data_IF_172595443000
#
_entry.id   IF_172595443000
#
_cell.length_a   1.000
_cell.length_b   1.000
_cell.length_c   1.000
_cell.angle_alpha   90.00
_cell.angle_beta   90.00
_cell.angle_gamma   90.00
#
_symmetry.space_group_name_H-M   'P 1'
#
loop_
_entity.id
_entity.type
_entity.pdbx_description
1 polymer ?
#
# COMPACT_ATOMS: atom_id res chain seq x y z
N UNK A 1 7.74 3.26 4.51
CA UNK A 1 8.94 2.56 3.94
C UNK A 1 10.41 2.81 4.70
N UNK A 2 10.69 3.66 4.88
CA UNK A 2 11.91 4.39 5.44
C UNK A 2 11.84 4.27 6.78
N UNK A 3 10.84 4.41 7.51
CA UNK A 3 10.84 3.49 9.41
C UNK A 3 10.96 2.46 9.63
N UNK A 4 10.54 1.96 9.00
CA UNK A 4 10.50 0.18 9.01
C UNK A 4 11.68 -0.03 9.13
N UNK A 5 12.28 -0.28 7.29
CA UNK A 5 13.42 -1.22 6.62
C UNK A 5 14.71 -0.22 6.76
N UNK A 6 15.06 0.72 7.45
CA UNK A 6 15.99 1.33 7.35
C UNK A 6 16.29 2.01 8.73
N UNK A 7 15.37 2.57 9.45
CA UNK A 7 14.73 2.79 10.63
C UNK A 7 14.78 1.99 11.81
N UNK A 8 13.99 1.45 11.13
CA UNK A 8 14.01 -0.05 12.52
C UNK A 8 13.40 0.13 13.19
N UNK A 9 12.00 1.17 13.10
CA UNK A 9 11.04 1.49 13.89
C UNK A 9 9.85 0.89 13.61
N UNK A 10 9.13 0.56 14.80
CA UNK A 10 7.73 -0.44 14.26
C UNK A 10 6.75 1.01 13.80
N UNK A 11 6.04 0.37 12.56
CA UNK A 11 4.85 0.84 12.08
C UNK A 11 3.75 0.44 12.69
N UNK A 12 3.39 -0.42 13.59
CA UNK A 12 1.97 -0.54 14.06
C UNK A 12 1.35 0.11 15.16
N UNK A 13 2.79 0.84 15.72
CA UNK A 13 2.68 1.88 16.86
C UNK A 13 2.34 3.07 16.64
N UNK A 14 1.16 3.67 17.18
CA UNK A 14 0.55 4.58 16.85
C UNK A 14 1.71 5.89 16.90
N UNK A 15 2.33 5.83 17.79
CA UNK A 15 3.40 6.73 18.16
C UNK A 15 4.98 7.16 16.96
N UNK A 16 4.82 6.29 16.65
CA UNK A 16 5.70 5.99 14.82
C UNK A 16 4.91 6.71 14.09
N UNK A 17 3.28 6.31 13.64
CA UNK A 17 2.78 6.81 12.80
C UNK A 17 2.73 8.33 12.48
N UNK A 18 2.22 9.30 14.17
CA UNK A 18 2.18 10.37 14.12
C UNK A 18 3.12 11.34 14.07
N UNK A 19 4.45 10.63 14.41
CA UNK A 19 5.88 11.79 14.33
C UNK A 19 5.86 11.34 12.65
N UNK A 20 5.69 10.22 11.66
CA UNK A 20 6.01 10.39 10.64
C UNK A 20 4.37 11.06 9.36
N UNK A 21 3.31 11.24 10.49
CA UNK A 21 2.41 12.31 10.10
C UNK A 21 2.79 14.00 9.95
N UNK A 22 2.97 14.20 11.27
CA UNK A 22 3.73 15.53 11.52
C UNK A 22 4.83 15.71 10.74
N UNK A 23 6.09 15.13 10.51
CA UNK A 23 6.94 15.72 9.16
C UNK A 23 6.32 15.55 8.16
N UNK A 24 5.24 15.25 7.59
CA UNK A 24 4.36 15.59 6.71
C UNK A 24 3.49 16.59 6.63
N UNK A 25 3.37 17.07 7.29
CA UNK A 25 2.50 18.44 7.96
C UNK A 25 1.06 18.14 7.92
N UNK A 26 1.12 16.89 7.89
CA UNK A 26 -0.61 16.00 7.74
C UNK A 26 -1.20 15.77 9.74
N UNK A 27 -2.53 16.25 9.69
CA UNK A 27 -2.81 15.93 11.15
C UNK A 27 -3.25 14.63 11.66
N UNK A 28 -2.41 14.08 12.60
CA UNK A 28 -2.23 12.87 12.77
C UNK A 28 -3.59 12.57 13.88
N UNK A 29 -3.86 13.62 14.17
CA UNK A 29 -5.17 13.05 15.28
C UNK A 29 -6.28 12.94 14.28
N UNK A 30 -6.62 13.40 13.20
CA UNK A 30 -7.81 13.36 12.01
C UNK A 30 -7.29 11.81 11.08
N UNK A 31 -5.80 11.94 10.61
CA UNK A 31 -5.59 10.89 10.01
C UNK A 31 -6.22 9.17 10.52
N UNK A 32 -5.44 9.35 12.13
CA UNK A 32 -5.71 8.26 12.88
C UNK A 32 -6.97 7.31 12.86
N UNK A 33 -7.98 8.53 13.40
CA UNK A 33 -8.96 8.94 13.67
C UNK A 33 -9.65 8.03 12.35
N UNK A 34 -9.58 8.71 10.74
CA UNK A 34 -9.98 8.17 9.67
C UNK A 34 -9.99 6.67 9.26
N UNK A 35 -8.07 6.67 9.53
CA UNK A 35 -7.91 5.13 9.57
C UNK A 35 -8.81 4.02 10.18
N UNK A 36 -8.76 4.75 11.56
CA UNK A 36 -9.57 3.50 12.61
C UNK A 36 -11.09 3.50 12.28
N UNK A 37 -11.60 4.19 11.31
CA UNK A 37 -12.89 4.56 11.57
C UNK A 37 -13.61 3.53 10.46
N UNK A 38 -14.28 2.68 10.81
CA UNK A 38 -15.11 1.63 10.69
C UNK A 38 -15.24 1.21 8.87
N UNK A 39 -15.81 2.30 8.46
CA UNK A 39 -16.14 2.51 7.02
C UNK A 39 -15.00 2.40 5.91
N UNK A 40 -13.05 2.81 6.98
CA UNK A 40 -12.51 2.56 6.24
C UNK A 40 -11.85 1.33 6.07
N UNK A 41 -12.07 0.79 7.69
CA UNK A 41 -11.86 -0.65 7.43
C UNK A 41 -12.67 -1.50 6.94
N UNK A 42 -14.04 -1.16 6.46
CA UNK A 42 -14.39 -2.03 5.11
C UNK A 42 -13.98 -1.94 4.02
N UNK A 43 -13.65 -0.97 3.37
CA UNK A 43 -12.99 0.03 2.19
C UNK A 43 -11.45 -0.92 1.97
N UNK A 44 -10.76 -1.31 3.19
CA UNK A 44 -9.56 -1.90 3.25
C UNK A 44 -10.09 -3.25 2.79
N UNK A 45 -10.61 -3.95 3.50
CA UNK A 45 -10.82 -5.49 3.51
C UNK A 45 -11.73 -5.35 1.73
N UNK A 46 -12.72 -4.63 1.58
CA UNK A 46 -13.06 -5.05 -0.02
C UNK A 46 -11.79 -4.75 -1.46
N UNK A 47 -11.13 -4.05 -0.73
CA UNK A 47 -10.21 -3.32 -1.77
C UNK A 47 -8.97 -4.38 -1.82
N UNK A 48 -8.93 -5.35 -0.74
CA UNK A 48 -7.90 -6.77 -0.77
C UNK A 48 -9.09 -7.70 -1.35
N UNK A 49 -9.92 -7.94 -1.42
CA UNK A 49 -11.04 -8.78 -2.05
C UNK A 49 -11.13 -9.16 -2.98
N UNK A 50 -11.21 -7.92 -3.59
CA UNK A 50 -11.05 -7.32 -5.02
C UNK A 50 -9.76 -8.08 -6.07
N UNK A 51 -8.51 -7.35 -4.73
CA UNK A 51 -7.41 -7.76 -5.51
C UNK A 51 -6.98 -8.82 -5.93
N UNK A 52 -7.50 -9.94 -5.16
CA UNK A 52 -8.17 -11.65 -4.95
C UNK A 52 -8.53 -12.05 -6.02
N UNK A 53 -9.42 -11.46 -6.44
CA UNK A 53 -10.57 -11.77 -7.11
C UNK A 53 -9.87 -11.27 -8.21
N UNK A 54 -9.12 -10.32 -9.07
CA UNK A 54 -8.37 -10.47 -10.06
C UNK A 54 -6.84 -11.28 -9.95
N UNK A 55 -6.77 -12.22 -9.08
CA UNK A 55 -5.80 -12.88 -9.14
C UNK A 55 -4.44 -12.61 -8.88
N UNK A 56 -4.76 -11.24 -8.15
CA UNK A 56 -3.48 -10.82 -7.74
C UNK A 56 -2.58 -11.64 -5.72
N UNK A 57 -1.83 -12.11 -5.97
CA UNK A 57 -1.43 -12.55 -4.49
C UNK A 57 0.01 -12.07 -4.19
N UNK A 58 0.35 -12.06 -3.28
CA UNK A 58 2.07 -11.73 -2.64
C UNK A 58 1.97 -9.87 -2.71
N UNK A 59 3.12 -9.35 -2.69
CA UNK A 59 3.23 -8.47 -2.62
C UNK A 59 5.51 -8.56 -3.15
N UNK A 60 5.92 -6.94 -3.43
CA UNK A 60 4.76 -6.63 -4.40
C UNK A 60 4.13 -7.31 -5.72
N UNK A 61 2.82 -7.29 -6.46
CA UNK A 61 2.30 -7.37 -7.96
C UNK A 61 1.66 -6.46 -8.10
N UNK A 62 2.13 -6.70 -9.83
CA UNK A 62 1.44 -5.29 -10.67
C UNK A 62 0.22 -6.13 -12.12
N UNK A 63 -0.61 -5.10 -12.36
CA UNK A 63 -1.52 -5.62 -13.45
C UNK A 63 -1.14 -4.52 -14.36
N UNK A 64 -1.28 -4.80 -15.71
CA UNK A 64 -1.37 -3.98 -16.98
C UNK A 64 -2.43 -4.21 -18.18
N UNK A 65 -3.81 -4.14 -17.61
CA UNK A 65 -4.91 -4.36 -18.41
C UNK A 65 -5.25 -5.74 -18.10
N UNK A 66 -5.33 -6.71 -17.98
CA UNK A 66 -5.38 -7.97 -17.34
C UNK A 66 -4.19 -8.94 -17.45
N UNK A 67 -3.29 -8.59 -18.21
CA UNK A 67 -1.65 -8.91 -17.64
C UNK A 67 -1.23 -8.76 -16.19
N UNK A 68 -0.95 -10.10 -15.61
CA UNK A 68 -0.52 -9.77 -13.96
C UNK A 68 1.19 -10.19 -14.42
N UNK A 69 1.97 -8.69 -13.54
CA UNK A 69 3.15 -9.55 -12.77
C UNK A 69 3.79 -9.14 -11.03
N UNK A 70 3.67 -10.57 -11.01
CA UNK A 70 4.26 -10.84 -10.00
C UNK A 70 5.86 -10.24 -9.04
N UNK A 71 6.39 -9.86 -7.81
CA UNK A 71 7.44 -9.31 -7.81
C UNK A 71 8.10 -8.01 -8.39
N UNK A 72 9.29 -7.51 -7.24
CA UNK A 72 9.86 -6.66 -8.09
C UNK A 72 10.43 -6.45 -9.18
N UNK A 73 11.29 -7.19 -9.55
CA UNK A 73 12.05 -8.00 -10.76
C UNK A 73 10.71 -7.97 -11.67
N UNK A 74 9.97 -7.69 -11.69
CA UNK A 74 8.93 -7.70 -13.14
C UNK A 74 8.40 -6.62 -13.39
N UNK A 75 8.99 -5.57 -12.50
CA UNK A 75 8.39 -4.03 -12.50
C UNK A 75 8.50 -3.94 -13.86
N UNK A 76 10.25 -3.96 -14.52
CA UNK A 76 10.67 -3.69 -15.64
C UNK A 76 9.88 -3.88 -17.10
N UNK A 77 9.74 -5.24 -16.58
CA UNK A 77 8.83 -6.25 -17.67
C UNK A 77 7.22 -5.26 -17.63
N UNK A 78 6.96 -5.09 -16.26
CA UNK A 78 5.61 -4.54 -16.79
C UNK A 78 5.31 -2.60 -17.55
N UNK A 79 6.38 -2.50 -17.09
CA UNK A 79 6.13 -0.87 -17.75
C UNK A 79 6.22 -1.65 -19.16
N UNK A 80 7.57 -2.17 -19.81
CA UNK A 80 7.78 -2.26 -21.43
C UNK A 80 6.11 -2.55 -21.87
N UNK A 81 5.59 -4.17 -21.12
CA UNK A 81 4.17 -4.17 -21.65
C UNK A 81 3.36 -2.91 -21.58
N UNK A 82 3.51 -2.02 -20.76
CA UNK A 82 2.29 -0.88 -20.48
C UNK A 82 2.56 -0.40 -21.76
N UNK A 83 3.92 -0.31 -22.45
CA UNK A 83 4.12 0.84 -23.54
C UNK A 83 3.80 0.31 -24.81
N UNK A 84 3.73 -1.02 -25.05
CA UNK A 84 3.01 -1.97 -26.16
C UNK A 84 1.74 -1.91 -26.09
N UNK A 85 0.96 -1.65 -25.27
CA UNK A 85 -1.08 -1.94 -25.45
C UNK A 85 -1.76 -0.31 -25.51
#
# INVERSE_FOLDING_TARGET
>A
FAANYAGQKDISEDITLVAILDELGVDAGLALAAANAPENKEVLKRQTEEAGSRGLFGAPSFTVGDELFWCNDRLEAALAWAKRA
#
